data_IF_076964924823
#
_entry.id   IF_076964924823
#
_cell.length_a   1.000
_cell.length_b   1.000
_cell.length_c   1.000
_cell.angle_alpha   90.00
_cell.angle_beta   90.00
_cell.angle_gamma   90.00
#
_symmetry.space_group_name_H-M   'P 1'
#
loop_
_entity.id
_entity.type
_entity.pdbx_description
1 polymer ?
#
# COMPACT_ATOMS: atom_id res chain seq x y z
N UNK A 1 10.64 -25.56 32.84
CA UNK A 1 10.57 -24.40 33.47
C UNK A 1 9.40 -24.15 33.44
N UNK A 2 8.43 -23.99 34.38
CA UNK A 2 7.10 -23.87 33.95
C UNK A 2 6.41 -22.71 33.85
N UNK A 3 5.93 -21.82 32.66
CA UNK A 3 5.71 -20.40 32.65
C UNK A 3 3.99 -20.23 33.11
N UNK A 4 4.13 -19.42 33.58
CA UNK A 4 2.50 -19.24 34.53
C UNK A 4 1.20 -18.89 33.79
N UNK A 5 0.14 -19.33 33.82
CA UNK A 5 -0.53 -19.06 33.21
C UNK A 5 -1.61 -17.59 33.97
N UNK A 6 -1.60 -16.44 33.38
CA UNK A 6 -2.03 -15.61 34.29
C UNK A 6 -3.96 -15.69 33.50
N UNK A 7 -4.62 -15.69 34.01
CA UNK A 7 -6.19 -15.63 33.55
C UNK A 7 -7.01 -13.57 34.52
N UNK A 8 -6.83 -13.30 32.86
CA UNK A 8 -7.24 -11.99 33.05
C UNK A 8 -9.09 -11.68 33.14
N UNK A 9 -9.71 -11.70 34.26
CA UNK A 9 -10.80 -11.21 34.45
C UNK A 9 -11.66 -10.21 33.97
N UNK A 10 -12.49 -10.89 32.83
CA UNK A 10 -13.38 -9.55 32.28
C UNK A 10 -14.30 -8.93 32.99
N UNK A 11 -14.03 -7.47 33.52
CA UNK A 11 -15.11 -6.81 34.60
C UNK A 11 -16.36 -6.89 33.83
N UNK A 12 -17.05 -7.68 34.23
CA UNK A 12 -18.88 -6.99 34.36
C UNK A 12 -19.73 -6.21 34.87
N UNK A 13 -19.78 -4.97 33.94
CA UNK A 13 -20.62 -3.81 34.39
C UNK A 13 -20.43 -3.07 33.64
N UNK A 14 -21.30 -2.59 32.43
CA UNK A 14 -21.48 -1.39 31.57
C UNK A 14 -22.68 -1.68 31.22
N UNK A 15 -24.16 -0.18 31.86
CA UNK A 15 -25.14 -0.45 31.76
C UNK A 15 -25.81 0.27 29.85
N UNK A 16 -26.80 -0.85 29.76
CA UNK A 16 -27.15 -0.24 28.49
C UNK A 16 -28.25 0.48 27.73
N UNK A 17 -27.73 1.81 28.30
CA UNK A 17 -28.81 3.02 27.71
C UNK A 17 -28.34 4.07 27.14
N UNK A 18 -26.78 4.07 27.01
CA UNK A 18 -26.29 5.08 25.62
C UNK A 18 -25.62 4.02 24.52
N UNK A 19 -25.93 3.50 24.15
CA UNK A 19 -25.01 3.75 22.31
C UNK A 19 -26.31 4.46 21.35
N UNK A 20 -24.70 5.53 21.14
CA UNK A 20 -25.16 6.20 19.81
C UNK A 20 -24.83 5.29 18.62
N UNK A 21 -25.19 5.42 17.55
CA UNK A 21 -25.35 4.87 16.01
C UNK A 21 -23.50 4.87 15.40
N UNK A 22 -22.66 4.37 16.36
CA UNK A 22 -21.51 3.67 15.89
C UNK A 22 -21.32 2.40 16.36
N UNK A 23 -22.03 1.31 16.21
CA UNK A 23 -21.12 0.08 17.03
C UNK A 23 -21.48 -0.42 15.72
N UNK A 24 -22.08 -0.55 14.69
CA UNK A 24 -22.29 -1.61 13.36
C UNK A 24 -21.01 -1.40 12.64
N UNK A 25 -19.89 -0.29 12.33
CA UNK A 25 -18.78 -0.67 11.85
C UNK A 25 -17.63 -1.35 12.85
N UNK A 26 -18.03 -2.27 13.65
CA UNK A 26 -17.09 -3.55 14.02
C UNK A 26 -17.41 -4.71 13.93
N UNK A 27 -18.20 -5.26 13.08
CA UNK A 27 -18.86 -6.23 12.55
C UNK A 27 -17.66 -6.72 11.10
N UNK A 28 -16.69 -5.95 10.40
CA UNK A 28 -16.36 -6.60 9.62
C UNK A 28 -14.95 -7.44 9.66
N UNK A 29 -14.69 -8.29 9.46
CA UNK A 29 -13.64 -9.23 9.44
C UNK A 29 -12.24 -8.80 8.52
N UNK A 30 -11.91 -7.41 8.24
CA UNK A 30 -10.93 -7.37 7.39
C UNK A 30 -10.30 -6.27 8.11
N UNK A 31 -10.09 -6.15 9.26
CA UNK A 31 -9.22 -5.25 10.31
C UNK A 31 -7.99 -6.51 10.60
N UNK A 32 -7.20 -7.39 10.01
CA UNK A 32 -6.23 -7.41 10.59
C UNK A 32 -5.08 -6.28 10.50
N UNK A 33 -5.66 -5.93 11.31
CA UNK A 33 -4.37 -4.54 11.94
C UNK A 33 -3.35 -4.84 11.72
N UNK A 34 -2.85 -3.73 10.68
CA UNK A 34 -1.57 -3.97 9.98
C UNK A 34 -0.18 -3.83 10.91
N UNK A 35 0.99 -4.30 11.21
CA UNK A 35 1.82 -4.32 12.21
C UNK A 35 2.59 -2.59 12.56
N UNK A 36 2.32 -1.58 11.39
CA UNK A 36 2.72 -0.45 11.40
C UNK A 36 1.31 0.19 12.36
N UNK A 37 0.14 -0.18 12.56
CA UNK A 37 -0.93 0.27 13.06
C UNK A 37 -0.42 -0.12 15.13
N UNK A 38 0.05 -1.85 15.08
CA UNK A 38 0.09 -2.07 15.74
C UNK A 38 1.52 -1.42 16.84
N UNK A 39 2.36 -1.13 16.01
CA UNK A 39 3.76 -0.80 16.50
C UNK A 39 3.33 0.94 16.91
N UNK A 40 2.47 1.37 16.70
CA UNK A 40 1.89 2.83 16.47
C UNK A 40 0.79 2.69 17.98
N UNK A 41 0.38 1.96 17.93
CA UNK A 41 -0.78 1.37 19.11
C UNK A 41 -0.31 1.18 20.61
N UNK A 42 0.24 -0.32 20.09
CA UNK A 42 1.50 -0.51 21.52
C UNK A 42 2.10 0.47 22.27
N UNK A 43 2.28 1.50 21.78
CA UNK A 43 3.24 2.54 22.03
C UNK A 43 1.96 3.90 23.01
N UNK A 44 0.24 4.13 22.49
CA UNK A 44 -0.06 4.69 22.87
C UNK A 44 -1.00 4.15 23.89
N UNK A 45 -0.71 2.86 24.44
CA UNK A 45 -1.34 2.11 26.07
C UNK A 45 -0.83 2.44 26.99
N UNK A 46 -0.17 3.03 27.15
CA UNK A 46 1.02 3.19 28.36
C UNK A 46 1.90 4.76 28.78
N UNK A 47 1.73 5.59 28.01
CA UNK A 47 2.27 7.01 28.36
C UNK A 47 1.93 8.20 27.80
N UNK A 48 1.82 9.53 28.40
CA UNK A 48 1.53 10.43 28.74
C UNK A 48 0.90 11.43 27.23
N UNK A 49 -0.61 11.40 27.59
CA UNK A 49 -1.64 12.05 26.23
C UNK A 49 -1.08 13.18 25.46
N UNK A 50 -0.37 14.10 25.44
CA UNK A 50 -0.06 15.30 24.53
C UNK A 50 1.45 14.69 23.48
N UNK A 51 2.41 14.08 24.29
CA UNK A 51 2.91 13.55 22.84
C UNK A 51 2.62 12.41 21.76
N UNK A 52 2.17 11.43 22.72
CA UNK A 52 1.31 10.50 21.24
C UNK A 52 0.08 11.17 20.48
N UNK A 53 -0.69 12.27 20.84
CA UNK A 53 -1.93 13.03 19.52
C UNK A 53 -1.01 13.45 19.20
N UNK A 54 0.09 14.07 19.42
CA UNK A 54 1.07 14.76 18.29
C UNK A 54 1.19 13.96 17.22
N UNK A 55 2.12 12.88 17.73
CA UNK A 55 2.25 11.85 16.18
C UNK A 55 1.54 10.80 15.77
N UNK A 56 0.24 10.66 16.16
CA UNK A 56 -0.72 10.13 15.60
C UNK A 56 -1.72 10.89 14.43
N UNK A 57 -1.50 12.48 14.86
CA UNK A 57 -1.41 13.24 13.94
C UNK A 57 -0.78 13.49 12.87
N UNK A 58 0.31 13.53 13.32
CA UNK A 58 1.94 13.56 11.93
C UNK A 58 1.58 12.02 10.95
N UNK A 59 1.21 11.35 11.72
CA UNK A 59 1.06 9.97 10.79
C UNK A 59 -0.34 9.95 9.95
N UNK A 60 -1.19 10.45 10.55
CA UNK A 60 -2.45 10.58 10.03
C UNK A 60 -2.25 11.74 8.47
N UNK A 61 -1.76 12.76 9.07
CA UNK A 61 -1.36 14.01 7.42
C UNK A 61 -0.61 13.20 6.39
N UNK A 62 0.52 12.42 7.03
CA UNK A 62 1.25 11.29 6.06
C UNK A 62 0.46 10.48 5.09
N UNK A 63 -0.49 9.63 5.71
CA UNK A 63 -1.43 8.87 5.48
C UNK A 63 -2.23 9.55 4.35
N UNK A 64 -2.83 10.66 4.37
CA UNK A 64 -3.51 11.48 3.85
C UNK A 64 -3.38 12.40 2.87
N UNK A 65 -1.67 12.49 2.53
CA UNK A 65 -0.76 12.43 1.49
C UNK A 65 -0.79 11.74 0.00
N UNK A 66 -1.30 10.73 0.86
CA UNK A 66 -1.77 9.88 -0.55
C UNK A 66 -3.36 9.42 -0.82
N UNK A 67 -3.75 9.27 -2.51
CA UNK A 67 -5.15 8.55 -2.78
C UNK A 67 -5.40 7.56 -2.29
N UNK A 68 -6.27 7.07 -1.51
CA UNK A 68 -6.99 5.83 -1.49
C UNK A 68 -6.94 4.87 -1.98
N UNK A 69 -6.75 4.73 -3.39
CA UNK A 69 -6.48 3.91 -4.50
C UNK A 69 -4.93 3.65 -4.02
N UNK A 70 -4.15 4.11 -3.89
CA UNK A 70 -2.43 4.65 -3.80
C UNK A 70 -2.33 3.63 -2.73
N UNK A 71 -2.81 3.66 -1.55
CA UNK A 71 -3.15 3.52 0.10
C UNK A 71 -3.26 1.79 0.17
N UNK A 72 -4.32 1.40 -0.57
CA UNK A 72 -4.90 0.05 -1.30
C UNK A 72 -3.59 -0.66 -2.01
N UNK A 73 -3.12 0.01 -2.87
CA UNK A 73 -1.79 -1.09 -3.43
C UNK A 73 -0.91 -0.64 -2.96
N UNK A 74 -0.60 -0.25 -2.28
CA UNK A 74 0.92 -0.24 -1.01
C UNK A 74 0.37 -1.09 0.12
N UNK A 75 -0.68 -1.39 0.64
CA UNK A 75 -0.84 -2.72 1.21
C UNK A 75 -0.46 -3.71 1.36
N UNK A 76 -0.92 -4.08 -0.20
CA UNK A 76 -0.39 -5.46 -0.67
C UNK A 76 1.52 -5.45 -0.22
N UNK A 77 2.18 -4.24 -1.03
CA UNK A 77 3.72 -4.44 -0.45
C UNK A 77 4.13 -4.96 0.83
N UNK A 78 3.39 -3.86 1.85
CA UNK A 78 3.71 -4.19 3.20
C UNK A 78 3.30 -5.64 3.56
N UNK A 79 2.17 -5.97 3.32
CA UNK A 79 1.85 -7.76 3.94
C UNK A 79 3.10 -8.28 3.18
N UNK A 80 3.63 -8.47 2.10
CA UNK A 80 4.46 -8.96 1.35
C UNK A 80 5.98 -8.81 2.28
N UNK A 81 5.76 -7.73 2.44
CA UNK A 81 7.25 -7.11 3.06
C UNK A 81 6.91 -7.57 4.50
N UNK A 82 6.11 -7.34 5.43
CA UNK A 82 6.12 -8.36 6.57
C UNK A 82 6.31 -9.57 6.87
N UNK A 83 5.84 -10.03 5.92
CA UNK A 83 5.78 -11.84 5.51
C UNK A 83 7.75 -12.17 5.03
N UNK A 84 7.92 -11.46 4.10
CA UNK A 84 9.11 -11.45 3.93
C UNK A 84 9.81 -11.07 5.11
N UNK A 85 10.00 -10.50 6.32
CA UNK A 85 10.99 -9.80 7.66
C UNK A 85 10.48 -10.77 8.51
N UNK A 86 9.88 -12.18 8.37
CA UNK A 86 9.74 -13.20 9.44
C UNK A 86 10.86 -13.79 10.02
N UNK A 87 11.34 -12.73 11.09
CA UNK A 87 12.97 -13.25 11.82
C UNK A 87 14.31 -12.87 11.39
N UNK A 88 13.50 -11.08 10.80
CA UNK A 88 14.59 -10.05 10.85
C UNK A 88 13.75 -8.88 11.17
N UNK A 89 14.99 -7.77 10.73
CA UNK A 89 14.30 -6.33 11.43
C UNK A 89 13.40 -5.50 10.23
N UNK A 90 12.49 -5.44 10.11
CA UNK A 90 11.44 -4.76 9.16
C UNK A 90 12.02 -3.76 8.91
N UNK A 91 12.78 -2.75 9.50
CA UNK A 91 13.02 -1.28 9.11
C UNK A 91 14.43 -0.98 8.55
N UNK A 92 15.45 -2.45 8.77
CA UNK A 92 16.60 -2.09 7.58
C UNK A 92 16.46 -1.98 6.33
N UNK A 93 17.26 -1.15 5.68
CA UNK A 93 17.40 -0.80 4.39
C UNK A 93 18.00 -1.73 3.58
N UNK A 94 19.29 -2.77 4.28
CA UNK A 94 19.91 -3.68 3.95
C UNK A 94 19.03 -4.70 3.05
N UNK A 95 18.25 -5.12 3.66
CA UNK A 95 16.93 -6.66 3.01
C UNK A 95 16.35 -5.84 2.04
N UNK A 96 16.12 -4.92 1.28
CA UNK A 96 15.61 -4.85 0.84
C UNK A 96 15.59 -5.45 -0.75
N UNK A 97 17.15 -5.12 -1.22
CA UNK A 97 17.13 -6.26 -2.08
C UNK A 97 16.84 -7.36 -2.02
N UNK A 98 17.27 -8.18 -1.29
CA UNK A 98 16.79 -9.64 -1.08
C UNK A 98 15.24 -9.46 -1.07
N UNK A 99 14.51 -8.52 -0.70
CA UNK A 99 13.14 -8.50 -0.58
C UNK A 99 12.89 -8.72 -2.22
N UNK A 100 13.22 -7.67 -3.12
CA UNK A 100 13.22 -7.87 -4.40
C UNK A 100 13.75 -9.06 -5.07
N UNK A 101 14.96 -9.19 -5.29
CA UNK A 101 15.09 -10.83 -5.24
C UNK A 101 14.43 -11.73 -5.06
N UNK A 102 13.68 -11.90 -3.94
CA UNK A 102 12.52 -13.33 -3.58
C UNK A 102 10.98 -12.75 -4.23
N UNK A 103 10.63 -11.50 -4.79
CA UNK A 103 9.48 -11.51 -5.28
C UNK A 103 10.31 -12.01 -6.86
N UNK A 104 11.48 -11.76 -7.24
CA UNK A 104 11.27 -11.99 -8.30
C UNK A 104 11.16 -13.23 -8.97
N UNK A 105 12.07 -14.15 -7.88
CA UNK A 105 12.23 -15.57 -7.96
C UNK A 105 10.59 -16.74 -7.47
N UNK A 106 10.14 -15.91 -6.79
CA UNK A 106 8.65 -16.33 -6.53
C UNK A 106 7.63 -16.01 -6.95
N UNK A 107 7.82 -14.62 -7.70
CA UNK A 107 6.32 -14.31 -8.75
C UNK A 107 6.50 -13.91 -9.72
N UNK A 108 5.31 -13.87 -10.91
CA UNK A 108 4.90 -13.27 -11.96
C UNK A 108 4.79 -11.58 -12.18
N UNK A 109 5.19 -11.02 -11.10
CA UNK A 109 4.82 -9.52 -11.22
C UNK A 109 5.43 -9.04 -12.71
N UNK A 110 4.78 -8.38 -12.91
CA UNK A 110 5.34 -7.11 -14.34
C UNK A 110 6.53 -5.88 -13.76
N UNK A 111 6.62 -5.93 -14.40
CA UNK A 111 7.71 -4.27 -13.94
C UNK A 111 7.10 -3.36 -13.46
N UNK A 112 6.33 -2.83 -13.66
CA UNK A 112 4.97 -1.72 -12.93
C UNK A 112 5.11 -1.77 -11.67
N UNK A 113 5.08 -3.28 -11.42
CA UNK A 113 4.81 -3.87 -9.86
C UNK A 113 5.67 -3.64 -8.94
N UNK A 114 6.99 -3.98 -9.62
CA UNK A 114 8.03 -3.47 -8.77
C UNK A 114 8.13 -2.29 -8.36
N UNK A 115 7.98 -1.08 -9.51
CA UNK A 115 8.51 0.37 -9.21
C UNK A 115 6.95 0.98 -7.90
N UNK A 116 5.66 -0.02 -7.88
CA UNK A 116 4.75 0.25 -6.64
C UNK A 116 5.35 -0.45 -5.18
N UNK A 117 6.36 -1.73 -5.50
CA UNK A 117 6.92 -1.73 -4.50
C UNK A 117 8.15 -1.15 -3.89
N UNK A 118 8.67 -0.44 -4.46
CA UNK A 118 9.71 0.44 -4.07
C UNK A 118 9.17 1.45 -3.67
N UNK A 119 8.29 2.20 -4.59
CA UNK A 119 7.70 3.48 -4.22
C UNK A 119 6.98 3.39 -2.60
N UNK A 120 6.06 2.35 -2.01
CA UNK A 120 5.65 1.66 -0.87
C UNK A 120 6.64 2.03 0.10
N UNK A 121 8.01 0.54 -0.38
CA UNK A 121 8.66 0.79 0.67
C UNK A 121 9.86 1.86 1.05
N UNK A 122 9.57 3.07 0.02
CA UNK A 122 10.46 4.23 0.80
C UNK A 122 9.56 4.39 0.95
N UNK A 123 8.56 5.19 1.32
CA UNK A 123 7.60 5.47 2.56
C UNK A 123 8.16 5.06 4.37
N UNK A 124 8.21 3.98 4.32
CA UNK A 124 8.06 2.94 5.15
C UNK A 124 9.35 2.82 5.64
N UNK A 125 10.48 2.61 4.82
CA UNK A 125 12.34 2.89 5.68
C UNK A 125 13.03 4.05 5.41
N UNK A 126 13.55 4.11 6.54
CA UNK A 126 14.53 5.05 6.95
C UNK A 126 15.65 5.10 5.36
N UNK A 127 15.93 6.65 5.19
CA UNK A 127 17.58 7.00 4.44
C UNK A 127 17.09 6.55 3.00
N UNK A 128 15.68 7.62 1.90
CA UNK A 128 15.40 7.17 0.87
C UNK A 128 15.87 5.64 0.18
N UNK A 129 15.90 5.02 0.52
CA UNK A 129 16.22 3.87 0.18
C UNK A 129 15.29 3.52 -1.49
N UNK A 130 14.47 4.33 -2.01
CA UNK A 130 13.85 4.72 -3.65
C UNK A 130 15.33 5.04 -4.30
N UNK A 131 15.85 5.88 -3.53
CA UNK A 131 17.30 6.98 -4.65
C UNK A 131 18.33 6.10 -4.28
N UNK A 132 18.75 4.95 -3.96
CA UNK A 132 19.91 4.35 -3.46
C UNK A 132 20.33 3.73 -5.10
N UNK A 133 21.49 3.60 -5.98
CA UNK A 133 21.76 3.44 -6.95
C UNK A 133 21.84 1.99 -7.29
N UNK A 134 21.89 0.70 -6.32
CA UNK A 134 21.81 -0.71 -6.31
C UNK A 134 20.47 -1.09 -6.82
N UNK A 135 19.71 -0.34 -6.12
CA UNK A 135 18.08 -0.29 -6.25
C UNK A 135 17.52 -0.39 -7.32
N UNK A 136 18.04 0.86 -8.46
CA UNK A 136 17.22 2.02 -9.09
C UNK A 136 18.37 0.54 -10.23
N UNK A 137 19.68 0.20 -10.20
CA UNK A 137 19.98 -0.94 -11.14
C UNK A 137 19.39 -2.17 -10.89
N UNK A 138 19.89 -2.67 -10.10
CA UNK A 138 18.23 -4.31 -9.92
C UNK A 138 17.19 -3.96 -10.51
N UNK A 139 16.37 -2.89 -10.34
CA UNK A 139 15.04 -2.24 -11.16
C UNK A 139 14.99 -2.30 -12.43
N UNK A 140 16.24 -1.61 -12.71
CA UNK A 140 16.74 -1.05 -14.10
C UNK A 140 16.82 -2.91 -15.26
N UNK A 141 17.30 -3.56 -14.26
CA UNK A 141 17.68 -5.11 -14.79
C UNK A 141 16.31 -5.93 -14.78
N UNK A 142 15.83 -6.38 -14.12
CA UNK A 142 14.00 -6.73 -13.94
C UNK A 142 13.31 -6.35 -15.58
N UNK A 143 13.47 -5.05 -15.01
CA UNK A 143 12.32 -3.97 -17.04
C UNK A 143 13.20 -4.64 -17.97
N UNK A 144 14.31 -4.74 -18.24
CA UNK A 144 15.13 -5.46 -19.20
C UNK A 144 15.07 -6.97 -19.19
N UNK A 145 14.77 -7.91 -18.21
CA UNK A 145 14.25 -9.25 -18.28
C UNK A 145 13.17 -9.11 -18.26
N UNK A 146 12.15 -8.49 -18.02
CA UNK A 146 10.55 -8.63 -18.35
C UNK A 146 10.26 -7.47 -18.67
N UNK A 147 10.50 -7.76 -20.24
CA UNK A 147 10.10 -6.42 -21.35
C UNK A 147 8.94 -6.29 -21.60
N UNK A 148 8.17 -5.79 -21.26
CA UNK A 148 6.57 -5.41 -21.09
C UNK A 148 6.84 -5.67 -23.19
N UNK A 149 5.90 -6.55 -23.26
CA UNK A 149 5.18 -6.90 -24.68
C UNK A 149 4.67 -5.98 -25.18
N UNK A 150 4.18 -5.26 -26.63
CA UNK A 150 4.03 -4.09 -26.77
C UNK A 150 2.08 -4.50 -26.73
N UNK A 151 1.87 -3.56 -26.12
CA UNK A 151 0.18 -3.48 -25.49
C UNK A 151 -0.90 -4.09 -26.48
N UNK A 152 -0.72 -3.47 -28.17
CA UNK A 152 -1.01 -3.45 -29.15
C UNK A 152 -0.27 -4.28 -30.14
N UNK A 153 -0.85 -5.33 -30.45
CA UNK A 153 -0.20 -6.12 -31.56
C UNK A 153 -0.21 -5.05 -33.29
N UNK A 154 -1.09 -4.74 -32.96
CA UNK A 154 -1.37 -4.19 -34.14
C UNK A 154 -2.23 -2.66 -33.99
N UNK A 155 -1.73 -0.92 -34.69
CA UNK A 155 -2.36 0.09 -34.44
C UNK A 155 -3.28 -0.10 -35.51
N UNK A 156 -4.31 0.53 -35.24
CA UNK A 156 -5.34 1.32 -36.15
C UNK A 156 -4.86 2.19 -36.97
N UNK A 157 -5.28 2.50 -38.63
CA UNK A 157 -4.69 3.86 -39.10
C UNK A 157 -5.97 4.57 -39.26
N UNK A 158 -5.50 5.71 -38.65
CA UNK A 158 -6.23 6.77 -38.21
C UNK A 158 -7.04 7.66 -39.27
N UNK A 159 -6.82 7.23 -40.73
CA UNK A 159 -7.17 7.59 -41.53
C UNK A 159 -8.47 7.43 -42.27
N UNK A 160 -8.17 6.10 -41.91
CA UNK A 160 -9.81 5.28 -41.79
C UNK A 160 -10.95 5.55 -41.38
N UNK A 161 -10.68 5.50 -40.16
CA UNK A 161 -11.33 6.43 -38.92
C UNK A 161 -11.97 7.74 -39.13
N UNK A 162 -11.08 8.49 -39.39
CA UNK A 162 -10.87 10.17 -39.74
C UNK A 162 -11.58 9.80 -41.04
N UNK A 163 -11.69 9.35 -41.82
CA UNK A 163 -12.88 9.08 -43.35
C UNK A 163 -14.18 9.12 -42.78
N UNK A 164 -14.07 8.05 -42.00
CA UNK A 164 -16.03 7.19 -41.51
C UNK A 164 -16.13 8.33 -40.96
N UNK A 165 -15.63 9.42 -39.71
CA UNK A 165 -15.94 10.84 -38.88
C UNK A 165 -16.54 11.74 -40.03
N UNK A 166 -16.03 11.83 -40.88
CA UNK A 166 -15.86 12.65 -42.09
C UNK A 166 -17.17 12.43 -42.82
N UNK A 167 -17.99 11.33 -42.74
CA UNK A 167 -18.77 11.15 -43.95
C UNK A 167 -20.36 10.82 -43.17
N UNK A 168 -20.05 11.40 -41.37
CA UNK A 168 -20.88 11.08 -40.73
C UNK A 168 -21.86 12.93 -41.24
N UNK A 169 -23.32 12.83 -41.28
CA UNK A 169 -23.91 14.00 -40.80
C UNK A 169 -23.63 14.90 -39.41
N UNK A 170 -23.50 16.24 -40.18
CA UNK A 170 -23.37 17.02 -38.66
C UNK A 170 -23.95 16.89 -37.56
N UNK A 171 -23.58 16.60 -36.68
CA UNK A 171 -24.18 16.06 -35.24
C UNK A 171 -24.54 17.90 -34.65
N UNK A 172 -25.58 18.16 -34.93
CA UNK A 172 -26.46 19.47 -35.07
C UNK A 172 -26.60 19.69 -33.43
N UNK A 173 -25.77 18.85 -32.05
CA UNK A 173 -26.20 18.99 -31.18
C UNK A 173 -25.31 18.54 -29.76
N UNK A 174 -23.97 18.63 -30.78
CA UNK A 174 -22.75 17.83 -29.85
C UNK A 174 -21.89 19.61 -29.80
N UNK A 175 -22.30 20.58 -28.79
CA UNK A 175 -21.19 21.80 -28.45
C UNK A 175 -20.39 21.23 -27.58
N UNK A 176 -18.84 20.83 -27.94
CA UNK A 176 -17.95 20.25 -27.24
C UNK A 176 -18.17 21.86 -26.46
N UNK A 177 -18.29 21.92 -25.39
CA UNK A 177 -17.90 22.95 -24.03
C UNK A 177 -16.35 22.34 -23.59
N UNK A 178 -16.12 23.27 -24.16
CA UNK A 178 -14.35 23.63 -23.93
C UNK A 178 -14.07 24.31 -22.48
#
# INVERSE_FOLDING_TARGET
MVYSTVVTTVPKNVNPKHLGPSSELLSSPFILVHPLVDSLMLTAGLVSDRHISNEIGRVERMINSLAPTTLKQYQVTYKLWWTFCKGITPFCAIHILNFFEHLLDTSVHKCGTFNSHRSAVALLLPNDVGSKIYIKRFLKGVKRQRSTKPRFLLTWDPVIVLQYLRALPPTSGLLLEM
#
